data_IF_127138985147
#
_entry.id   IF_127138985147
#
_cell.length_a   1.000
_cell.length_b   1.000
_cell.length_c   1.000
_cell.angle_alpha   90.00
_cell.angle_beta   90.00
_cell.angle_gamma   90.00
#
_symmetry.space_group_name_H-M   'P 1'
#
loop_
_entity.id
_entity.type
_entity.pdbx_description
1 polymer ?
#
# COMPACT_ATOMS: atom_id res chain seq x y z
N UNK A 1 -17.62 -1.43 2.70
CA UNK A 1 -16.38 -1.68 2.88
C UNK A 1 -16.39 -2.84 1.72
N UNK A 2 -15.11 -2.25 0.52
CA UNK A 2 -15.27 -2.82 -0.75
C UNK A 2 -14.92 -4.82 -0.24
N UNK A 3 -15.78 -5.28 -0.80
CA UNK A 3 -16.08 -6.87 -0.71
C UNK A 3 -15.10 -7.41 -1.12
N UNK A 4 -13.38 -7.31 -1.05
CA UNK A 4 -12.61 -8.36 -1.72
C UNK A 4 -12.85 -9.91 -1.14
N UNK A 5 -12.38 -10.58 -2.38
CA UNK A 5 -13.23 -12.06 -1.65
C UNK A 5 -11.63 -12.63 -1.49
N UNK A 6 -12.07 -12.74 0.20
CA UNK A 6 -10.71 -13.34 0.88
C UNK A 6 -10.12 -15.05 0.23
N UNK A 7 -11.37 -15.57 -0.29
CA UNK A 7 -11.72 -17.05 0.05
C UNK A 7 -10.40 -17.10 -1.38
N UNK A 8 -10.02 -16.31 -2.09
CA UNK A 8 -9.69 -16.34 -3.51
C UNK A 8 -8.83 -14.84 -3.55
N UNK A 9 -7.66 -14.77 -3.14
CA UNK A 9 -7.10 -13.34 -3.51
C UNK A 9 -6.56 -13.42 -5.12
N UNK A 10 -6.30 -14.46 -5.89
CA UNK A 10 -5.95 -14.09 -7.37
C UNK A 10 -6.95 -14.03 -8.01
N UNK A 11 -8.23 -14.46 -8.15
CA UNK A 11 -9.21 -14.39 -8.89
C UNK A 11 -9.21 -12.68 -8.38
N UNK A 12 -9.65 -12.60 -7.08
CA UNK A 12 -9.89 -10.94 -7.07
C UNK A 12 -8.81 -10.24 -7.62
N UNK A 13 -7.57 -10.45 -7.87
CA UNK A 13 -6.27 -9.58 -8.64
C UNK A 13 -6.77 -10.05 -10.34
N UNK A 14 -7.04 -10.91 -10.70
CA UNK A 14 -7.52 -10.91 -11.93
C UNK A 14 -8.42 -10.25 -12.32
N UNK A 15 -9.84 -10.09 -11.41
CA UNK A 15 -10.98 -9.24 -11.27
C UNK A 15 -10.89 -7.78 -11.80
N UNK A 16 -9.68 -7.63 -10.30
CA UNK A 16 -9.07 -5.56 -10.42
C UNK A 16 -8.46 -5.60 -11.85
N UNK A 17 -7.80 -6.07 -12.10
CA UNK A 17 -6.81 -6.25 -13.56
C UNK A 17 -7.64 -5.83 -14.77
N UNK A 18 -8.64 -6.92 -15.14
CA UNK A 18 -9.21 -7.46 -15.88
C UNK A 18 -10.55 -5.64 -16.09
N UNK A 19 -11.04 -5.67 -14.98
CA UNK A 19 -12.09 -4.19 -14.96
C UNK A 19 -11.49 -3.40 -14.94
N UNK A 20 -10.62 -2.54 -14.88
CA UNK A 20 -9.59 -2.17 -15.33
C UNK A 20 -9.33 -1.30 -17.16
N UNK A 21 -9.46 -2.58 -18.31
CA UNK A 21 -9.69 -2.63 -19.69
C UNK A 21 -11.22 -2.56 -19.86
N UNK A 22 -11.71 -4.28 -19.35
CA UNK A 22 -13.03 -4.46 -20.17
C UNK A 22 -14.31 -4.26 -19.16
N UNK A 23 -13.72 -3.75 -17.70
CA UNK A 23 -15.34 -3.53 -17.25
C UNK A 23 -14.63 -1.95 -16.21
N UNK A 24 -14.32 -0.69 -16.87
CA UNK A 24 -13.95 0.26 -16.26
C UNK A 24 -14.94 1.20 -15.37
N UNK A 25 -16.35 0.66 -14.94
CA UNK A 25 -17.40 1.07 -14.90
C UNK A 25 -17.55 0.46 -13.31
N UNK A 26 -17.03 -0.80 -13.23
CA UNK A 26 -16.69 -1.76 -12.07
C UNK A 26 -14.78 -1.66 -11.83
N UNK A 27 -14.00 -0.59 -11.81
CA UNK A 27 -12.60 -0.40 -11.79
C UNK A 27 -12.51 0.07 -10.34
N UNK A 28 -11.76 -0.35 -9.31
CA UNK A 28 -11.15 0.55 -8.18
C UNK A 28 -9.81 0.79 -8.56
N UNK A 29 -9.55 2.07 -8.19
CA UNK A 29 -8.51 2.75 -8.41
C UNK A 29 -7.21 2.00 -7.47
N UNK A 30 -7.80 2.10 -6.24
CA UNK A 30 -7.15 2.20 -5.11
C UNK A 30 -6.45 0.67 -4.88
N UNK A 31 -7.51 -0.28 -5.35
CA UNK A 31 -6.76 -1.60 -5.25
C UNK A 31 -6.25 -2.01 -6.49
N UNK A 32 -6.38 -2.03 -7.43
CA UNK A 32 -6.25 -2.47 -9.04
C UNK A 32 -4.78 -1.84 -9.00
N UNK A 33 -4.60 -0.22 -8.40
CA UNK A 33 -3.35 0.18 -8.48
C UNK A 33 -2.03 -0.55 -7.88
N UNK A 34 -2.47 -1.62 -6.59
CA UNK A 34 -1.15 -2.03 -6.31
C UNK A 34 -0.79 -3.29 -6.77
N UNK A 35 -1.28 -3.90 -7.95
CA UNK A 35 -1.93 -4.89 -8.55
C UNK A 35 -1.63 -5.05 -9.89
N UNK A 36 -2.11 -4.30 -10.70
CA UNK A 36 -1.50 -3.96 -11.85
C UNK A 36 0.04 -3.67 -12.32
N UNK A 37 0.70 -3.23 -11.49
CA UNK A 37 2.13 -2.84 -11.99
C UNK A 37 2.84 -4.64 -12.27
N UNK A 38 2.29 -5.39 -11.49
CA UNK A 38 3.08 -6.87 -11.39
C UNK A 38 2.60 -7.61 -12.61
N UNK A 39 1.13 -7.54 -13.10
CA UNK A 39 0.54 -8.06 -13.89
C UNK A 39 0.73 -6.98 -15.33
N UNK A 40 1.26 -5.75 -15.45
CA UNK A 40 2.12 -5.09 -16.55
C UNK A 40 3.76 -5.83 -16.55
N UNK A 41 4.38 -6.00 -15.43
CA UNK A 41 5.50 -6.54 -15.90
C UNK A 41 5.61 -7.75 -16.23
N UNK A 42 4.70 -8.30 -15.63
CA UNK A 42 4.45 -9.91 -16.39
C UNK A 42 4.20 -9.79 -17.60
N UNK A 43 3.05 -9.30 -18.11
CA UNK A 43 2.49 -9.52 -19.55
C UNK A 43 3.68 -8.87 -20.87
N UNK A 44 4.43 -7.87 -19.94
CA UNK A 44 5.30 -7.30 -20.97
C UNK A 44 6.80 -7.89 -21.22
N UNK A 45 6.66 -8.80 -20.06
CA UNK A 45 8.02 -9.71 -20.51
C UNK A 45 7.79 -11.26 -20.29
N UNK A 46 6.65 -11.55 -21.03
CA UNK A 46 5.75 -13.14 -20.87
C UNK A 46 6.88 -14.02 -21.91
N UNK A 47 7.53 -13.57 -22.55
CA UNK A 47 8.00 -14.66 -23.95
C UNK A 47 9.34 -15.07 -22.74
N UNK A 48 10.12 -13.95 -21.94
CA UNK A 48 11.33 -14.16 -21.04
C UNK A 48 11.05 -14.78 -19.86
N UNK A 49 9.55 -14.98 -18.97
CA UNK A 49 9.29 -15.15 -17.96
C UNK A 49 8.88 -17.04 -18.50
N UNK A 50 8.35 -17.32 -19.61
CA UNK A 50 8.09 -18.47 -20.18
C UNK A 50 9.14 -19.29 -20.22
N UNK A 51 10.58 -18.88 -20.49
CA UNK A 51 11.71 -19.76 -20.57
C UNK A 51 12.37 -19.98 -19.11
N UNK A 52 12.07 -19.09 -18.38
CA UNK A 52 12.75 -19.82 -17.14
C UNK A 52 12.65 -21.44 -16.38
N UNK A 53 13.82 -21.96 -16.39
CA UNK A 53 13.17 -23.32 -15.50
C UNK A 53 12.43 -23.24 -14.68
N UNK A 54 11.29 -23.87 -14.35
CA UNK A 54 10.22 -24.53 -13.11
C UNK A 54 9.38 -23.13 -13.10
N UNK A 55 9.32 -22.07 -14.33
CA UNK A 55 7.92 -21.33 -14.55
C UNK A 55 6.54 -22.18 -13.74
N UNK A 56 6.54 -22.93 -14.58
CA UNK A 56 4.89 -23.47 -15.04
C UNK A 56 4.30 -23.79 -13.10
N UNK A 57 5.57 -24.53 -13.02
CA UNK A 57 5.14 -24.69 -11.42
C UNK A 57 5.20 -23.96 -10.43
N UNK A 58 5.57 -23.38 -10.68
CA UNK A 58 5.17 -21.56 -9.73
C UNK A 58 4.02 -20.71 -10.29
N UNK A 59 3.73 -21.12 -11.67
CA UNK A 59 2.30 -20.56 -12.06
C UNK A 59 0.84 -21.39 -11.20
N UNK A 60 1.44 -22.70 -11.25
CA UNK A 60 0.05 -23.54 -10.48
C UNK A 60 0.51 -23.28 -9.24
N UNK A 61 1.41 -22.87 -8.44
CA UNK A 61 1.21 -22.65 -7.07
C UNK A 61 0.73 -21.28 -6.76
N UNK A 62 0.59 -20.03 -8.02
CA UNK A 62 0.04 -18.87 -7.89
C UNK A 62 -1.57 -19.26 -8.04
N UNK A 63 -1.90 -20.10 -8.69
CA UNK A 63 -2.91 -20.53 -8.92
C UNK A 63 -4.09 -21.12 -8.45
N UNK A 64 -2.98 -21.41 -7.04
CA UNK A 64 -3.49 -22.96 -6.44
C UNK A 64 -4.44 -21.73 -5.11
N UNK A 65 -5.41 -22.16 -5.23
CA UNK A 65 -6.54 -21.51 -3.92
C UNK A 65 -6.16 -21.77 -2.92
N UNK A 66 -5.68 -23.12 -2.51
CA UNK A 66 -5.51 -23.26 -0.80
C UNK A 66 -4.21 -22.64 -0.73
N UNK A 67 -3.53 -22.17 -1.47
CA UNK A 67 -2.18 -21.33 -1.03
C UNK A 67 -2.21 -20.27 -1.58
N UNK A 68 -3.13 -19.64 -0.64
CA UNK A 68 -4.20 -18.27 -1.14
C UNK A 68 -2.93 -16.92 -0.40
N UNK A 69 -1.74 -16.91 -0.73
CA UNK A 69 -0.25 -15.88 -0.49
C UNK A 69 0.23 -15.47 -2.10
N UNK A 70 -0.70 -14.95 -3.19
CA UNK A 70 -0.60 -14.42 -4.25
C UNK A 70 0.93 -13.37 -4.16
N UNK A 71 1.07 -12.73 -3.49
CA UNK A 71 1.74 -11.56 -3.39
C UNK A 71 3.41 -12.06 -2.91
N UNK A 72 3.48 -13.17 -2.46
CA UNK A 72 4.80 -13.61 -2.12
C UNK A 72 4.98 -14.27 -3.74
N UNK A 73 4.75 -14.96 -4.65
CA UNK A 73 5.12 -15.83 -6.16
C UNK A 73 5.06 -14.15 -6.62
N UNK A 74 4.23 -13.18 -6.56
CA UNK A 74 4.42 -12.16 -7.28
C UNK A 74 5.62 -11.53 -7.26
N UNK A 75 6.20 -11.05 -6.23
CA UNK A 75 7.18 -11.05 -5.72
C UNK A 75 8.65 -11.82 -6.71
N UNK A 76 8.06 -13.05 -5.99
CA UNK A 76 9.20 -14.30 -7.02
C UNK A 76 9.27 -13.90 -8.23
N UNK A 77 8.70 -13.67 -8.74
CA UNK A 77 8.39 -13.22 -10.43
C UNK A 77 8.54 -12.15 -10.82
N UNK A 78 8.67 -10.92 -10.33
CA UNK A 78 9.35 -9.62 -10.33
C UNK A 78 10.78 -9.51 -10.22
N UNK A 79 11.30 -10.44 -9.27
CA UNK A 79 12.51 -10.79 -8.78
C UNK A 79 13.53 -11.28 -10.27
N UNK A 80 12.84 -12.31 -10.60
CA UNK A 80 12.99 -13.81 -11.51
C UNK A 80 13.45 -12.55 -12.75
N UNK A 81 12.43 -11.70 -12.95
CA UNK A 81 12.58 -10.92 -14.45
C UNK A 81 13.32 -9.99 -14.10
N UNK A 82 14.02 -9.37 -13.01
CA UNK A 82 15.09 -8.03 -12.84
C UNK A 82 16.58 -9.13 -13.23
N UNK A 83 16.40 -10.59 -12.87
CA UNK A 83 17.58 -11.07 -13.26
C UNK A 83 17.70 -11.01 -14.69
N UNK A 84 16.88 -11.83 -15.51
CA UNK A 84 16.60 -12.08 -16.68
C UNK A 84 16.90 -11.00 -17.34
N UNK A 85 16.34 -9.16 -17.40
CA UNK A 85 16.85 -8.01 -18.22
C UNK A 85 18.35 -7.75 -17.90
N UNK A 86 19.11 -8.11 -16.93
CA UNK A 86 20.43 -8.14 -16.19
C UNK A 86 21.04 -9.27 -16.93
N UNK A 87 20.65 -9.96 -17.99
CA UNK A 87 21.12 -10.88 -18.97
C UNK A 87 21.72 -12.67 -17.78
N UNK A 88 20.62 -12.56 -16.86
CA UNK A 88 21.19 -13.68 -16.19
C UNK A 88 20.54 -15.06 -16.35
N UNK A 89 20.70 -16.14 -16.47
CA UNK A 89 20.12 -17.36 -16.95
C UNK A 89 19.61 -17.42 -15.33
N UNK A 90 18.10 -17.88 -14.91
CA UNK A 90 17.65 -17.90 -13.76
C UNK A 90 16.60 -19.09 -13.73
N UNK A 91 16.47 -19.93 -12.87
CA UNK A 91 15.80 -20.94 -12.67
C UNK A 91 15.12 -20.74 -11.31
N UNK A 92 13.94 -21.66 -10.92
CA UNK A 92 13.31 -21.59 -9.97
C UNK A 92 13.49 -22.75 -9.44
N UNK A 93 13.59 -22.90 -7.75
CA UNK A 93 14.28 -23.81 -6.61
C UNK A 93 12.87 -24.54 -6.65
N UNK A 94 12.57 -25.82 -6.77
CA UNK A 94 11.01 -26.61 -6.24
C UNK A 94 11.34 -26.45 -4.45
N UNK A 95 10.18 -26.10 -3.56
CA UNK A 95 10.17 -26.52 -2.65
C UNK A 95 10.24 -27.53 -1.89
N UNK A 96 11.25 -27.90 -0.84
CA UNK A 96 11.43 -29.19 -0.39
C UNK A 96 10.96 -29.45 0.94
N UNK A 97 10.17 -30.49 1.18
CA UNK A 97 9.45 -30.87 2.95
C UNK A 97 11.10 -31.21 3.50
N UNK A 98 11.72 -31.59 3.39
CA UNK A 98 12.92 -32.05 3.97
C UNK A 98 14.30 -31.07 4.33
N UNK A 99 14.43 -30.41 3.66
CA UNK A 99 15.27 -28.98 3.43
C UNK A 99 14.57 -27.90 2.91
N UNK A 100 15.29 -26.89 3.73
CA UNK A 100 15.25 -25.63 3.26
C UNK A 100 15.86 -25.08 1.90
N UNK A 101 15.09 -24.20 1.08
CA UNK A 101 16.01 -24.28 -0.05
C UNK A 101 15.94 -22.52 -0.38
N UNK A 102 16.65 -21.91 -1.25
CA UNK A 102 16.43 -20.38 -1.81
C UNK A 102 15.36 -20.40 -2.59
N UNK A 103 14.78 -19.80 -3.13
CA UNK A 103 13.41 -19.48 -4.22
C UNK A 103 14.10 -19.53 -5.36
N UNK A 104 14.94 -18.92 -5.99
CA UNK A 104 16.06 -19.09 -7.21
C UNK A 104 17.73 -19.08 -7.12
N UNK A 105 18.11 -19.82 -8.44
CA UNK A 105 19.15 -19.62 -8.58
C UNK A 105 19.40 -19.10 -9.82
N UNK A 106 20.34 -18.30 -9.79
CA UNK A 106 21.13 -17.22 -11.16
C UNK A 106 22.19 -17.78 -11.60
N UNK A 107 22.87 -17.80 -13.22
CA UNK A 107 23.95 -17.69 -13.25
C UNK A 107 24.19 -17.03 -14.82
N UNK A 108 25.26 -16.68 -15.01
CA UNK A 108 26.01 -15.90 -15.42
C UNK A 108 27.42 -15.52 -15.94
N UNK A 109 28.32 -15.88 -16.97
CA UNK A 109 29.31 -15.89 -17.26
C UNK A 109 30.41 -16.86 -15.88
N UNK A 110 29.91 -17.63 -15.99
CA UNK A 110 30.82 -19.17 -15.00
C UNK A 110 30.64 -18.60 -13.51
N UNK A 111 29.60 -17.36 -12.92
CA UNK A 111 29.19 -17.08 -11.78
C UNK A 111 27.83 -17.65 -11.56
N UNK A 112 27.09 -18.16 -10.19
CA UNK A 112 26.37 -18.94 -9.95
C UNK A 112 26.15 -18.18 -8.74
N UNK A 113 24.86 -17.44 -8.13
CA UNK A 113 24.25 -16.81 -6.79
C UNK A 113 23.13 -18.24 -6.62
N UNK A 114 22.65 -18.28 -5.39
CA UNK A 114 21.36 -18.05 -4.67
C UNK A 114 20.55 -17.10 -4.14
N UNK A 115 19.74 -17.35 -4.53
CA UNK A 115 18.47 -15.61 -4.49
C UNK A 115 17.38 -16.24 -3.70
N UNK A 116 17.31 -15.51 -2.51
CA UNK A 116 15.71 -15.93 -1.51
C UNK A 116 15.44 -15.16 -1.52
N UNK A 117 13.50 -14.85 -1.55
CA UNK A 117 12.85 -13.43 -1.49
C UNK A 117 11.60 -13.98 -0.56
N UNK A 118 11.79 -12.64 0.10
CA UNK A 118 10.96 -12.56 1.09
C UNK A 118 10.01 -11.48 1.08
N UNK A 119 8.77 -11.31 1.35
CA UNK A 119 8.12 -10.46 0.84
C UNK A 119 7.23 -10.09 2.82
N UNK A 120 7.08 -9.06 3.02
CA UNK A 120 6.64 -7.86 4.63
C UNK A 120 5.04 -8.42 4.16
N UNK A 121 4.63 -9.05 5.71
CA UNK A 121 3.10 -8.53 5.77
C UNK A 121 2.64 -7.38 5.48
N UNK A 122 1.48 -6.86 4.58
CA UNK A 122 1.28 -5.59 4.33
C UNK A 122 0.76 -4.60 5.60
N UNK A 123 0.24 -5.31 6.41
CA UNK A 123 0.27 -4.17 7.45
C UNK A 123 0.32 -4.58 8.89
N UNK A 124 1.30 -4.07 9.55
CA UNK A 124 1.47 -4.09 10.86
C UNK A 124 0.28 -4.69 11.44
N UNK A 125 0.25 -5.56 12.38
CA UNK A 125 -0.66 -5.86 14.16
C UNK A 125 -1.09 -4.68 14.58
N UNK A 126 -0.08 -3.87 14.65
CA UNK A 126 0.08 -2.64 15.36
C UNK A 126 -0.77 -1.57 14.66
N UNK A 127 -0.68 -1.51 13.10
CA UNK A 127 -1.20 -0.74 12.43
C UNK A 127 -3.12 -0.81 12.32
N UNK A 128 -2.99 -2.40 12.08
CA UNK A 128 -4.44 -2.92 12.00
C UNK A 128 -5.17 -2.45 13.64
N UNK A 129 -4.65 -2.87 14.88
CA UNK A 129 -5.07 -2.45 16.60
C UNK A 129 -5.32 -0.95 16.69
N UNK A 130 -4.35 0.11 15.84
CA UNK A 130 -4.32 1.54 15.67
C UNK A 130 -5.95 1.73 14.96
N UNK A 131 -5.91 1.19 13.56
CA UNK A 131 -6.99 1.59 12.73
C UNK A 131 -8.28 1.07 13.62
N UNK A 132 -8.52 -0.01 14.60
CA UNK A 132 -9.55 -0.08 14.99
C UNK A 132 -9.73 1.16 15.94
N UNK A 133 -8.83 1.13 16.59
CA UNK A 133 -9.30 2.90 17.54
C UNK A 133 -9.92 3.70 17.42
N UNK A 134 -9.19 3.96 16.07
CA UNK A 134 -9.62 5.10 15.04
C UNK A 134 -10.89 4.55 14.86
N UNK A 135 -11.16 3.34 14.04
CA UNK A 135 -12.45 2.94 13.55
C UNK A 135 -13.59 3.50 14.84
N UNK A 136 -13.44 3.17 16.26
CA UNK A 136 -14.12 3.20 17.21
C UNK A 136 -14.76 4.54 17.78
N UNK A 137 -13.80 5.68 17.31
CA UNK A 137 -13.40 6.97 17.72
C UNK A 137 -14.56 8.06 16.41
N UNK A 138 -14.25 7.20 15.47
CA UNK A 138 -14.73 8.10 14.05
C UNK A 138 -16.16 7.47 13.60
N UNK A 139 -16.28 6.83 14.35
CA UNK A 139 -18.52 5.87 14.35
C UNK A 139 -18.85 6.83 15.12
N UNK A 140 -18.33 7.72 15.91
CA UNK A 140 -19.20 8.20 16.75
C UNK A 140 -19.29 9.34 16.63
N UNK A 141 -18.17 10.34 15.92
CA UNK A 141 -18.15 11.55 15.33
C UNK A 141 -19.30 11.26 13.92
N UNK A 142 -19.17 10.24 13.09
CA UNK A 142 -20.19 10.15 11.98
C UNK A 142 -21.26 9.95 12.48
N UNK A 143 -21.64 9.55 13.08
CA UNK A 143 -22.72 8.87 13.46
C UNK A 143 -23.72 10.08 13.82
N UNK A 144 -23.15 10.93 14.57
CA UNK A 144 -23.48 12.71 15.00
C UNK A 144 -23.73 12.99 13.97
N UNK A 145 -22.82 13.34 13.19
CA UNK A 145 -22.62 14.15 11.88
C UNK A 145 -23.82 13.23 10.51
N UNK A 146 -24.12 12.35 10.65
CA UNK A 146 -25.41 11.42 9.78
C UNK A 146 -26.61 12.05 10.65
N UNK A 147 -26.92 11.58 11.94
CA UNK A 147 -27.87 11.90 12.32
C UNK A 147 -28.87 13.44 12.25
N UNK A 148 -28.07 14.12 12.74
CA UNK A 148 -27.73 15.58 12.57
C UNK A 148 -27.62 16.48 10.97
N UNK A 149 -27.68 15.28 9.92
CA UNK A 149 -27.59 15.80 8.78
C UNK A 149 -26.66 16.88 8.33
N UNK A 150 -25.25 17.14 9.24
CA UNK A 150 -24.14 17.85 9.12
C UNK A 150 -23.27 17.66 8.19
N UNK A 151 -22.58 18.07 7.43
CA UNK A 151 -21.05 18.11 6.56
C UNK A 151 -20.47 18.60 6.53
N UNK A 152 -19.50 17.82 6.80
CA UNK A 152 -17.82 18.59 7.20
C UNK A 152 -16.83 17.74 6.60
N UNK A 153 -15.52 18.06 6.33
CA UNK A 153 -14.76 18.13 6.18
C UNK A 153 -13.85 17.80 7.50
N UNK A 154 -13.01 16.83 8.25
CA UNK A 154 -12.39 16.83 9.67
C UNK A 154 -11.12 16.69 9.02
N UNK A 155 -10.24 16.99 9.15
CA UNK A 155 -8.55 16.33 8.79
C UNK A 155 -8.20 16.47 10.68
N UNK A 156 -7.65 15.48 10.97
CA UNK A 156 -7.44 15.02 12.44
C UNK A 156 -5.66 14.42 12.52
N UNK A 157 -5.23 15.44 13.44
CA UNK A 157 -3.91 14.89 13.96
C UNK A 157 -3.74 14.44 15.05
N UNK A 158 -3.41 12.97 15.04
CA UNK A 158 -3.05 12.42 16.75
C UNK A 158 -1.59 12.41 16.75
N UNK A 159 -1.21 13.27 18.12
CA UNK A 159 -0.01 13.65 18.46
C UNK A 159 0.22 12.69 19.55
N UNK A 160 -0.17 11.93 20.17
CA UNK A 160 -0.07 10.48 20.60
C UNK A 160 -0.84 9.06 20.32
N UNK A 161 -0.65 8.06 20.63
CA UNK A 161 -0.94 6.84 20.13
C UNK A 161 -2.73 6.99 20.18
N UNK A 162 -3.20 6.35 19.27
CA UNK A 162 -4.69 6.46 19.12
C UNK A 162 -5.64 6.35 20.49
N UNK A 163 -5.08 4.78 20.66
CA UNK A 163 -5.53 3.95 22.16
C UNK A 163 -5.41 4.93 23.39
N UNK A 164 -4.75 6.07 23.07
CA UNK A 164 -4.58 6.72 24.88
C UNK A 164 -5.15 8.13 24.64
N UNK A 165 -5.83 8.44 23.57
CA UNK A 165 -6.77 9.15 23.59
C UNK A 165 -8.33 9.19 24.14
N UNK A 166 -9.22 10.00 24.95
CA UNK A 166 -10.37 9.42 25.36
C UNK A 166 -11.05 9.03 24.11
N UNK A 167 -12.32 8.13 24.39
CA UNK A 167 -13.29 7.32 23.37
C UNK A 167 -14.08 8.30 22.33
N UNK A 168 -14.08 9.56 23.70
CA UNK A 168 -15.35 10.44 22.72
C UNK A 168 -14.67 11.94 22.47
N UNK A 169 -13.29 11.44 22.33
CA UNK A 169 -12.26 12.60 21.81
C UNK A 169 -12.76 13.55 20.65
N UNK A 170 -13.09 13.02 19.62
CA UNK A 170 -13.55 13.55 18.31
C UNK A 170 -14.77 14.71 18.39
N UNK A 171 -15.76 13.66 19.23
CA UNK A 171 -16.84 14.28 19.45
C UNK A 171 -16.78 15.42 20.78
N UNK A 172 -16.12 15.28 21.63
CA UNK A 172 -15.43 16.61 22.39
C UNK A 172 -15.48 17.94 22.24
N UNK A 173 -14.37 17.54 20.63
CA UNK A 173 -13.68 18.56 20.10
C UNK A 173 -14.67 19.16 19.05
N UNK A 174 -15.68 18.75 18.74
CA UNK A 174 -16.43 18.98 17.64
C UNK A 174 -17.68 19.80 18.22
N UNK A 175 -18.05 19.40 20.00
CA UNK A 175 -19.26 19.93 20.09
C UNK A 175 -18.41 21.55 20.57
N UNK A 176 -17.05 21.30 21.25
CA UNK A 176 -16.19 22.82 21.32
C UNK A 176 -16.46 23.45 20.02
N UNK A 177 -15.90 23.02 19.26
CA UNK A 177 -16.03 23.72 17.90
C UNK A 177 -17.40 24.50 17.62
N UNK A 178 -18.57 23.60 17.61
CA UNK A 178 -20.00 24.54 17.49
C UNK A 178 -20.25 25.29 18.84
N UNK A 179 -19.57 25.28 19.78
CA UNK A 179 -20.02 26.28 21.33
C UNK A 179 -18.86 27.36 20.69
N UNK A 180 -17.80 27.39 19.89
CA UNK A 180 -16.75 28.53 20.25
C UNK A 180 -16.74 29.10 18.92
N UNK A 181 -17.42 28.38 17.69
CA UNK A 181 -17.39 29.02 16.19
C UNK A 181 -18.36 28.97 15.42
N UNK A 182 -20.01 28.25 16.07
CA UNK A 182 -21.32 27.87 15.92
C UNK A 182 -20.84 27.22 14.64
N UNK A 183 -20.37 26.45 14.23
CA UNK A 183 -20.28 25.56 13.30
C UNK A 183 -20.26 26.20 11.59
N UNK A 184 -20.43 27.20 11.56
CA UNK A 184 -19.89 27.78 9.88
C UNK A 184 -18.82 27.91 9.38
N UNK A 185 -17.61 28.18 10.04
CA UNK A 185 -16.73 28.88 9.46
C UNK A 185 -15.67 27.28 9.71
N UNK A 186 -14.32 27.21 8.58
CA UNK A 186 -13.56 26.76 8.82
C UNK A 186 -12.64 27.02 10.14
N UNK A 187 -12.81 26.45 11.32
CA UNK A 187 -11.67 26.60 12.37
C UNK A 187 -10.26 25.31 13.04
N UNK A 188 -10.28 25.51 14.04
CA UNK A 188 -9.20 24.79 14.40
C UNK A 188 -9.56 24.29 15.72
N UNK A 189 -9.32 22.82 16.25
CA UNK A 189 -9.24 22.74 18.40
C UNK A 189 -8.19 21.74 18.16
N UNK A 190 -7.22 22.49 19.33
CA UNK A 190 -5.71 21.79 19.21
C UNK A 190 -6.22 21.65 20.99
N UNK A 191 -5.86 20.13 21.10
CA UNK A 191 -6.13 19.89 22.38
C UNK A 191 -3.80 18.79 22.51
N UNK A 192 -3.43 18.54 23.84
CA UNK A 192 -2.21 17.59 24.18
C UNK A 192 -2.33 16.64 23.39
N UNK A 193 -3.84 16.00 23.10
CA UNK A 193 -3.67 14.64 22.01
C UNK A 193 -3.69 14.80 21.05
N UNK A 194 -5.04 15.66 20.28
CA UNK A 194 -5.07 16.12 18.79
C UNK A 194 -4.78 17.27 18.17
N UNK A 195 -5.11 17.57 17.04
CA UNK A 195 -5.24 18.67 16.37
C UNK A 195 -6.35 18.02 15.67
N UNK A 196 -7.40 18.95 15.55
CA UNK A 196 -8.41 18.82 14.27
C UNK A 196 -8.48 20.09 13.57
N UNK A 197 -8.73 19.64 12.56
CA UNK A 197 -9.59 21.06 11.53
C UNK A 197 -11.04 20.71 11.15
N UNK A 198 -12.03 21.74 11.68
CA UNK A 198 -12.93 21.16 11.17
C UNK A 198 -13.58 22.34 9.41
N UNK A 199 -14.08 22.41 8.71
CA UNK A 199 -14.24 22.71 7.48
C UNK A 199 -15.53 22.47 6.97
N UNK A 200 -17.14 23.05 7.26
CA UNK A 200 -18.43 22.63 6.72
C UNK A 200 -18.13 22.72 5.03
N UNK A 201 -18.74 21.36 4.34
CA UNK A 201 -18.95 21.57 3.34
C UNK A 201 -20.27 22.08 2.55
N UNK A 202 -19.83 22.64 1.91
CA UNK A 202 -21.08 22.84 0.75
C UNK A 202 -21.48 21.53 -0.09
N UNK A 203 -23.12 21.37 0.10
CA UNK A 203 -23.54 20.17 -0.23
C UNK A 203 -24.33 20.86 -1.72
N UNK A 204 -24.49 21.87 -1.44
CA UNK A 204 -25.30 22.21 -3.10
C UNK A 204 -23.98 22.58 -4.01
N UNK A 205 -23.03 22.50 -4.09
CA UNK A 205 -22.03 22.68 -4.98
C UNK A 205 -21.36 21.41 -4.96
N UNK A 206 -21.07 20.13 -3.99
CA UNK A 206 -20.98 18.94 -4.44
C UNK A 206 -22.03 18.20 -5.07
N UNK A 207 -23.61 18.28 -4.72
CA UNK A 207 -24.60 18.08 -5.27
C UNK A 207 -24.48 18.15 -7.09
N UNK A 208 -23.83 19.66 -7.45
CA UNK A 208 -23.98 20.18 -8.59
C UNK A 208 -22.74 19.28 -8.96
N UNK A 209 -21.64 19.27 -8.27
CA UNK A 209 -20.77 18.50 -9.51
C UNK A 209 -21.26 16.68 -9.68
N UNK A 210 -21.62 16.05 -8.59
CA UNK A 210 -22.16 15.08 -8.71
C UNK A 210 -22.58 14.58 -10.01
N UNK A 211 -23.72 15.60 -10.13
CA UNK A 211 -24.41 15.55 -11.33
C UNK A 211 -24.05 15.67 -12.68
N UNK A 212 -22.75 16.49 -12.90
CA UNK A 212 -21.67 16.43 -14.06
C UNK A 212 -20.79 15.13 -14.36
N UNK A 213 -20.58 14.43 -13.07
CA UNK A 213 -19.90 13.12 -13.80
C UNK A 213 -20.52 12.04 -12.62
N UNK A 214 -20.10 10.94 -13.07
CA UNK A 214 -20.63 9.35 -12.59
C UNK A 214 -19.72 9.52 -11.18
N UNK A 215 -19.72 9.93 -10.19
CA UNK A 215 -19.08 9.73 -8.92
C UNK A 215 -19.33 7.75 -8.36
N UNK A 216 -18.06 7.37 -8.40
CA UNK A 216 -18.33 6.23 -7.52
C UNK A 216 -18.32 6.54 -5.77
N UNK A 217 -18.99 5.50 -5.23
CA UNK A 217 -18.74 5.31 -3.65
C UNK A 217 -17.68 4.99 -3.42
N UNK A 218 -17.26 5.78 -2.24
CA UNK A 218 -15.52 5.45 -1.29
C UNK A 218 -14.71 5.71 -2.55
N UNK A 219 -14.33 6.42 -3.40
CA UNK A 219 -13.58 6.44 -4.37
C UNK A 219 -12.37 8.13 -4.07
N UNK A 220 -11.06 7.93 -4.87
CA UNK A 220 -10.92 9.22 -4.68
C UNK A 220 -11.59 10.08 -5.45
N UNK A 221 -12.18 10.19 -6.20
CA UNK A 221 -12.95 11.29 -7.19
C UNK A 221 -13.99 11.94 -5.86
N UNK A 222 -14.65 10.98 -4.84
CA UNK A 222 -15.41 11.16 -4.14
C UNK A 222 -14.66 12.35 -2.96
N UNK A 223 -13.18 11.80 -2.59
CA UNK A 223 -13.02 12.27 -2.00
C UNK A 223 -12.01 13.97 -2.52
N UNK A 224 -11.96 14.47 -3.81
CA UNK A 224 -11.25 15.22 -4.43
C UNK A 224 -13.12 16.12 -4.51
N UNK A 225 -14.03 15.44 -4.78
CA UNK A 225 -15.30 16.54 -4.58
C UNK A 225 -15.45 16.99 -3.51
N UNK A 226 -15.28 16.71 -3.04
CA UNK A 226 -15.70 16.95 -1.52
C UNK A 226 -15.04 18.13 -0.57
N UNK A 227 -13.61 17.36 -1.34
CA UNK A 227 -12.24 18.62 -0.04
C UNK A 227 -11.38 19.20 -1.14
N UNK A 228 -11.56 19.45 -2.41
CA UNK A 228 -10.80 19.85 -3.93
C UNK A 228 -9.70 19.38 -4.04
N UNK A 229 -9.32 18.03 -3.24
CA UNK A 229 -8.07 17.32 -3.55
C UNK A 229 -7.63 15.57 -3.00
N UNK A 230 -7.25 14.91 -3.84
CA UNK A 230 -7.29 13.32 -3.18
C UNK A 230 -5.86 13.53 -2.78
N UNK A 231 -5.29 13.15 -1.39
CA UNK A 231 -3.96 12.55 -1.46
C UNK A 231 -3.41 11.21 -1.43
N UNK A 232 -2.82 10.98 -2.11
CA UNK A 232 -2.66 9.55 -2.30
C UNK A 232 -2.52 8.74 -0.60
N UNK A 233 -2.74 7.87 -0.33
CA UNK A 233 -2.04 7.25 1.03
C UNK A 233 -2.30 7.71 2.22
N UNK A 234 -3.57 8.71 1.85
CA UNK A 234 -4.41 9.64 3.10
C UNK A 234 -5.18 8.30 3.38
N UNK A 235 -5.60 8.97 5.30
CA UNK A 235 -6.28 7.38 5.57
C UNK A 235 -7.35 8.46 5.94
N UNK A 236 -8.54 8.17 5.08
CA UNK A 236 -9.86 8.76 5.01
C UNK A 236 -11.05 7.68 5.32
N UNK A 237 -12.19 8.01 5.66
CA UNK A 237 -13.07 7.68 5.62
C UNK A 237 -14.23 8.64 5.48
N UNK A 238 -15.31 7.63 4.86
CA UNK A 238 -16.52 8.77 3.98
C UNK A 238 -17.71 8.23 4.92
N UNK A 239 -18.18 9.32 5.42
CA UNK A 239 -19.52 8.50 5.59
C UNK A 239 -20.98 10.01 5.26
N UNK A 240 -21.94 9.53 4.13
CA UNK A 240 -22.74 10.02 4.10
C UNK A 240 -24.65 9.25 4.33
N UNK A 241 -25.64 10.28 4.28
CA UNK A 241 -27.03 10.25 3.78
C UNK A 241 -26.90 10.65 2.18
N UNK A 242 -27.63 9.63 1.50
CA UNK A 242 -28.04 9.65 0.15
C UNK A 242 -29.39 9.68 -0.12
N UNK A 243 -29.80 10.22 -0.79
CA UNK A 243 -31.65 10.40 -1.67
C UNK A 243 -30.92 9.23 -2.22
N UNK A 244 -29.98 8.73 -3.48
CA UNK A 244 -30.31 8.36 -3.94
C UNK A 244 -28.41 7.35 -4.79
N UNK A 245 -28.85 6.23 -4.65
CA UNK A 245 -27.46 5.47 -5.32
C UNK A 245 -28.10 4.75 -6.63
N UNK A 246 -26.59 4.87 -7.58
CA UNK A 246 -27.35 3.87 -9.04
C UNK A 246 -26.32 2.88 -9.35
N UNK A 247 -26.14 2.03 -10.38
CA UNK A 247 -25.27 1.11 -10.77
C UNK A 247 -25.18 0.98 -12.02
N UNK A 248 -23.72 1.23 -12.44
CA UNK A 248 -23.55 1.34 -14.09
C UNK A 248 -22.97 -0.24 -14.24
N UNK A 249 -22.99 -0.32 -15.91
CA UNK A 249 -22.59 -1.72 -16.33
C UNK A 249 -23.66 -2.19 -16.65
N UNK A 250 -23.90 -3.23 -17.61
CA UNK A 250 -24.36 -4.14 -18.37
C UNK A 250 -24.55 -5.43 -17.60
N UNK A 251 -23.57 -5.98 -17.21
CA UNK A 251 -23.52 -7.43 -16.71
C UNK A 251 -23.62 -7.37 -15.02
N UNK A 252 -24.69 -7.65 -14.31
CA UNK A 252 -24.72 -7.69 -12.73
C UNK A 252 -24.24 -8.96 -11.72
N UNK A 253 -23.47 -9.88 -12.87
CA UNK A 253 -22.97 -10.46 -11.94
C UNK A 253 -21.63 -10.51 -11.95
N UNK A 254 -20.98 -9.71 -12.65
CA UNK A 254 -19.49 -9.26 -12.97
C UNK A 254 -19.23 -7.84 -12.49
N UNK A 255 -20.58 -6.63 -12.49
CA UNK A 255 -20.24 -5.47 -11.96
C UNK A 255 -20.39 -5.19 -11.04
N UNK A 256 -19.31 -5.47 -10.09
CA UNK A 256 -19.57 -5.75 -8.67
C UNK A 256 -19.34 -4.50 -7.71
N UNK A 257 -18.28 -3.61 -8.42
CA UNK A 257 -17.75 -2.21 -7.70
C UNK A 257 -18.57 -1.37 -8.39
N UNK A 258 -19.63 -1.01 -9.21
CA UNK A 258 -20.08 -0.41 -9.96
C UNK A 258 -21.36 0.70 -9.46
N UNK A 259 -20.92 1.10 -7.87
CA UNK A 259 -21.99 1.53 -7.42
C UNK A 259 -21.88 3.15 -7.20
N UNK A 260 -23.02 4.57 -7.56
CA UNK A 260 -22.11 6.05 -7.83
C UNK A 260 -23.47 6.31 -7.27
N UNK A 261 -22.78 7.84 -6.98
CA UNK A 261 -23.59 8.58 -6.08
C UNK A 261 -24.50 9.82 -7.02
N UNK A 262 -25.63 9.45 -7.09
CA UNK A 262 -26.25 10.38 -7.76
C UNK A 262 -26.71 11.80 -6.81
N UNK A 263 -26.60 11.65 -5.61
CA UNK A 263 -27.03 12.95 -4.51
C UNK A 263 -26.88 12.69 -3.31
N UNK A 264 -26.22 13.25 -2.48
CA UNK A 264 -26.02 13.47 -0.67
C UNK A 264 -26.68 14.17 -0.39
N UNK A 265 -27.21 14.10 0.94
CA UNK A 265 -28.69 14.80 2.07
C UNK A 265 -27.26 15.80 2.61
N UNK A 266 -26.57 14.86 2.97
CA UNK A 266 -25.17 15.29 3.62
C UNK A 266 -23.82 14.01 3.49
N UNK A 267 -23.14 15.06 3.64
CA UNK A 267 -21.24 13.98 3.55
C UNK A 267 -20.53 14.52 4.48
N UNK A 268 -19.46 14.05 4.99
CA UNK A 268 -18.15 13.85 5.91
C UNK A 268 -17.68 12.94 5.62
N UNK A 269 -16.31 13.73 5.58
CA UNK A 269 -14.76 13.17 5.06
C UNK A 269 -14.00 13.55 6.28
N UNK A 270 -14.02 12.31 6.75
CA UNK A 270 -12.43 12.67 8.03
C UNK A 270 -11.41 11.49 7.53
N UNK A 271 -10.53 12.74 7.63
CA UNK A 271 -8.64 12.12 7.42
C UNK A 271 -8.16 12.09 8.66
N UNK A 272 -7.54 11.09 8.61
CA UNK A 272 -6.35 11.16 10.01
C UNK A 272 -5.25 10.86 9.43
N UNK A 273 -4.15 11.30 10.45
CA UNK A 273 -2.90 10.77 10.50
C UNK A 273 -2.34 10.98 12.28
N UNK A 274 -1.55 10.14 12.21
CA UNK A 274 -0.84 9.85 14.02
C UNK A 274 0.79 10.65 13.81
N UNK A 275 1.04 11.42 13.93
CA UNK A 275 2.26 11.89 14.14
C UNK A 275 3.21 10.95 15.77
N UNK A 276 2.52 10.44 16.65
CA UNK A 276 3.35 9.85 17.83
C UNK A 276 4.50 9.23 17.49
N UNK A 277 5.32 9.34 18.16
CA UNK A 277 6.65 8.62 17.55
C UNK A 277 6.43 7.45 18.12
N UNK A 278 5.69 6.91 19.21
CA UNK A 278 5.59 5.44 19.33
C UNK A 278 4.85 5.02 18.01
N UNK A 279 3.58 5.38 18.08
CA UNK A 279 3.29 4.71 16.97
C UNK A 279 3.82 4.64 15.58
N UNK A 280 4.67 5.64 14.86
CA UNK A 280 5.76 5.79 14.01
C UNK A 280 6.79 4.43 14.03
N UNK A 281 6.92 4.18 14.85
CA UNK A 281 7.86 3.23 15.74
C UNK A 281 7.62 1.82 15.93
N UNK A 282 6.52 1.84 15.96
CA UNK A 282 5.48 0.15 16.35
C UNK A 282 5.06 0.02 15.03
N UNK A 283 4.27 1.10 13.68
CA UNK A 283 4.81 0.67 12.66
C UNK A 283 5.84 0.34 11.65
N UNK A 284 6.72 0.92 11.70
CA UNK A 284 7.95 1.25 11.24
C UNK A 284 8.66 -0.40 11.29
N UNK A 285 8.31 -2.04 11.07
CA UNK A 285 8.14 -3.03 10.91
C UNK A 285 10.04 -3.37 10.63
N UNK A 286 10.39 -3.90 11.64
CA UNK A 286 12.01 -4.21 11.38
C UNK A 286 11.94 -5.13 10.24
N UNK A 287 13.21 -5.68 9.31
CA UNK A 287 13.36 -6.98 8.50
C UNK A 287 14.25 -7.93 9.22
N UNK A 288 14.44 -8.07 10.07
CA UNK A 288 15.41 -8.71 10.95
C UNK A 288 14.69 -10.17 11.11
N UNK A 289 13.26 -10.20 11.31
CA UNK A 289 12.74 -11.40 11.39
C UNK A 289 13.18 -12.19 9.76
N UNK A 290 12.83 -11.45 8.86
CA UNK A 290 13.16 -12.00 7.31
C UNK A 290 14.19 -12.33 6.78
N UNK A 291 15.53 -11.55 7.54
CA UNK A 291 16.28 -11.95 7.39
C UNK A 291 17.08 -13.12 7.82
N UNK A 292 16.89 -13.09 8.86
CA UNK A 292 17.13 -14.48 9.92
C UNK A 292 16.54 -16.08 8.67
N UNK A 293 15.54 -15.89 8.68
CA UNK A 293 14.58 -16.85 7.61
C UNK A 293 15.12 -16.93 6.70
N UNK A 294 15.60 -15.91 5.71
CA UNK A 294 16.36 -15.49 4.42
C UNK A 294 18.16 -16.21 4.67
N UNK A 295 18.63 -15.81 5.09
CA UNK A 295 20.14 -16.30 5.76
C UNK A 295 20.21 -18.04 6.19
N UNK A 296 18.93 -18.27 6.60
CA UNK A 296 18.84 -19.44 6.79
C UNK A 296 18.33 -20.92 5.50
N UNK A 297 17.92 -20.10 4.73
CA UNK A 297 17.52 -20.64 3.91
C UNK A 297 18.59 -20.40 2.33
N UNK A 298 20.05 -20.18 2.30
CA UNK A 298 20.55 -19.63 1.86
C UNK A 298 21.51 -20.94 2.16
N UNK A 299 21.81 -21.60 1.06
CA UNK A 299 23.11 -22.92 1.27
C UNK A 299 24.47 -22.25 1.62
N UNK A 300 25.23 -23.10 1.93
CA UNK A 300 26.42 -23.15 2.79
C UNK A 300 27.86 -23.29 1.98
N UNK A 301 27.37 -23.93 0.19
CA UNK A 301 28.18 -23.99 -0.30
C UNK A 301 28.22 -23.17 -1.90
N UNK A 302 27.85 -22.09 -1.54
CA UNK A 302 27.68 -20.73 -2.36
C UNK A 302 27.04 -19.36 -1.96
N UNK A 303 27.67 -18.22 -3.16
CA UNK A 303 26.98 -16.99 -2.61
C UNK A 303 25.69 -16.81 -2.60
N UNK A 304 25.43 -16.26 -1.55
CA UNK A 304 23.70 -15.72 -1.18
C UNK A 304 23.06 -14.18 -1.84
N UNK A 305 21.98 -14.23 -2.10
CA UNK A 305 21.52 -12.76 -2.36
C UNK A 305 20.17 -12.86 -1.72
N UNK A 306 19.72 -11.88 -0.60
CA UNK A 306 18.01 -11.74 -0.44
C UNK A 306 17.94 -10.59 -0.83
N UNK A 307 16.39 -10.90 -1.62
CA UNK A 307 15.16 -9.70 -1.80
C UNK A 307 14.37 -9.49 -0.60
N UNK A 308 14.20 -8.19 -0.17
CA UNK A 308 13.05 -7.97 0.58
C UNK A 308 12.30 -7.01 0.48
N UNK A 309 10.54 -7.72 0.05
CA UNK A 309 9.97 -6.52 -0.46
C UNK A 309 9.06 -6.26 0.20
N UNK A 310 8.26 -4.94 0.61
CA UNK A 310 7.40 -4.38 1.67
C UNK A 310 6.59 -2.88 0.98
N UNK A 311 5.40 -3.19 0.97
CA UNK A 311 4.61 -2.07 0.58
C UNK A 311 4.58 -1.21 1.49
N UNK A 312 4.65 0.67 0.95
CA UNK A 312 4.85 1.61 1.81
C UNK A 312 3.03 2.19 1.94
N UNK A 313 2.36 1.58 3.36
CA UNK A 313 0.80 1.82 3.77
C UNK A 313 1.02 3.23 4.34
N UNK A 314 1.95 2.96 5.61
CA UNK A 314 1.84 4.11 6.56
C UNK A 314 2.01 5.80 6.86
N UNK A 315 2.51 6.43 5.32
CA UNK A 315 3.45 7.30 5.26
C UNK A 315 4.34 7.18 5.67
N UNK A 316 4.98 8.32 4.67
CA UNK A 316 6.51 8.79 4.55
C UNK A 316 7.28 8.74 6.14
N UNK A 317 6.79 9.16 6.92
CA UNK A 317 7.80 8.98 8.02
C UNK A 317 7.69 8.07 8.56
N UNK A 318 7.00 7.22 8.66
CA UNK A 318 6.80 5.49 8.72
C UNK A 318 7.98 4.96 8.10
N UNK A 319 8.05 4.99 6.82
CA UNK A 319 9.26 4.48 5.89
C UNK A 319 10.57 5.04 6.08
N UNK A 320 10.86 6.13 6.21
CA UNK A 320 12.19 6.51 6.80
C UNK A 320 12.74 5.63 7.92
N UNK A 321 11.56 5.90 9.23
CA UNK A 321 12.05 5.05 10.20
C UNK A 321 12.46 3.43 10.21
N UNK A 322 11.38 3.02 9.08
CA UNK A 322 11.04 1.44 8.74
C UNK A 322 13.38 1.38 8.03
N UNK A 323 13.22 2.07 7.08
CA UNK A 323 14.38 2.41 6.33
C UNK A 323 15.80 2.44 7.35
N UNK A 324 15.83 3.14 8.13
CA UNK A 324 16.71 3.39 9.27
C UNK A 324 16.81 2.62 10.19
N UNK A 325 15.75 1.61 10.53
CA UNK A 325 16.06 0.13 11.29
C UNK A 325 16.47 -0.95 10.77
N UNK A 326 15.65 -1.32 9.43
CA UNK A 326 16.50 -1.94 8.40
C UNK A 326 17.67 -1.45 8.30
N UNK A 327 18.45 -0.44 8.00
CA UNK A 327 20.02 -0.18 7.78
C UNK A 327 20.62 -0.64 8.69
N UNK A 328 20.37 0.14 9.94
CA UNK A 328 21.39 -0.83 11.63
C UNK A 328 21.28 -1.97 11.74
N UNK A 329 20.14 -2.98 11.49
CA UNK A 329 20.00 -4.16 11.49
C UNK A 329 20.51 -4.93 10.72
N UNK A 330 20.67 -4.60 9.70
CA UNK A 330 21.84 -5.21 8.15
C UNK A 330 23.37 -5.12 8.36
N UNK A 331 23.59 -3.89 9.00
CA UNK A 331 25.15 -3.60 8.89
C UNK A 331 25.27 -4.27 10.57
N UNK A 332 24.25 -4.74 11.74
CA UNK A 332 24.69 -5.39 12.45
C UNK A 332 23.98 -6.85 12.40
N UNK A 333 23.72 -7.51 11.61
CA UNK A 333 23.86 -8.84 11.82
C UNK A 333 24.63 -9.52 11.03
N UNK A 334 24.72 -10.64 12.30
CA UNK A 334 25.45 -12.00 12.44
C UNK A 334 24.98 -13.15 11.11
N UNK A 335 25.64 -13.33 10.02
CA UNK A 335 25.19 -14.16 8.66
C UNK A 335 26.05 -15.49 9.27
N UNK A 336 26.62 -15.66 10.62
CA UNK A 336 27.30 -17.21 10.64
C UNK A 336 28.50 -17.10 9.57
N UNK A 337 28.61 -18.36 8.61
CA UNK A 337 28.89 -19.05 8.07
C UNK A 337 28.32 -18.83 6.22
N UNK A 338 27.58 -18.13 6.47
CA UNK A 338 26.66 -17.93 5.13
C UNK A 338 27.61 -16.70 4.34
N UNK A 339 27.29 -17.03 3.11
CA UNK A 339 28.33 -15.69 2.08
C UNK A 339 27.40 -15.44 1.27
N UNK A 340 26.84 -14.31 1.92
CA UNK A 340 25.78 -13.28 1.92
C UNK A 340 26.44 -12.35 1.02
N UNK A 341 26.29 -12.25 -0.21
CA UNK A 341 26.70 -11.23 -1.42
C UNK A 341 26.01 -9.94 -1.28
N UNK A 342 24.65 -9.63 -1.32
CA UNK A 342 23.35 -8.63 -1.30
C UNK A 342 22.52 -8.38 -0.52
N UNK A 343 21.80 -7.80 0.07
CA UNK A 343 20.79 -7.80 0.29
C UNK A 343 19.85 -6.38 -0.80
N UNK A 344 19.07 -6.58 -0.90
CA UNK A 344 17.88 -5.86 -1.90
C UNK A 344 16.51 -5.54 -0.68
N UNK A 345 16.63 -4.43 -0.27
CA UNK A 345 15.15 -4.04 0.30
C UNK A 345 14.39 -3.12 -1.10
N UNK A 346 13.06 -4.13 -1.26
CA UNK A 346 12.23 -3.16 -2.44
C UNK A 346 11.29 -2.55 -1.97
N UNK A 347 10.82 -1.50 -1.82
CA UNK A 347 9.85 -0.72 -1.30
C UNK A 347 9.00 -0.44 -2.42
N UNK A 348 7.72 -0.77 -2.69
CA UNK A 348 7.05 -0.13 -3.52
C UNK A 348 5.47 0.45 -3.22
N UNK A 349 5.32 1.81 -3.63
CA UNK A 349 4.33 2.83 -2.55
C UNK A 349 3.47 3.12 -4.02
N UNK A 350 2.03 2.82 -3.71
CA UNK A 350 1.01 3.13 -4.36
C UNK A 350 0.78 4.10 -4.61
N UNK A 351 0.03 4.78 -5.53
CA UNK A 351 0.05 5.98 -6.18
C UNK A 351 -1.60 6.78 -6.62
N UNK A 352 -2.49 6.43 -6.16
CA UNK A 352 -3.75 6.37 -6.75
C UNK A 352 -3.93 7.83 -6.45
N UNK A 353 -5.02 8.78 -7.93
CA UNK A 353 -5.40 9.27 -8.37
C UNK A 353 -7.05 9.40 -8.49
N UNK A 354 -7.54 10.36 -8.64
CA UNK A 354 -9.17 9.89 -9.36
C UNK A 354 -9.25 9.20 -10.47
N UNK A 355 -8.33 9.84 -11.60
CA UNK A 355 -8.57 9.14 -13.28
C UNK A 355 -7.84 8.36 -12.73
N UNK A 356 -6.73 7.88 -12.50
CA UNK A 356 -5.27 7.01 -13.00
C UNK A 356 -4.76 6.49 -11.78
N UNK A 357 -3.78 5.58 -11.72
CA UNK A 357 -3.08 5.31 -10.69
C UNK A 357 -1.93 5.19 -10.97
N UNK A 358 -0.34 5.36 -10.58
CA UNK A 358 0.98 5.48 -10.69
C UNK A 358 1.64 4.45 -9.28
N UNK A 359 3.24 4.12 -9.59
CA UNK A 359 3.71 3.83 -8.41
C UNK A 359 4.52 3.98 -8.19
N UNK A 360 5.60 4.29 -6.81
CA UNK A 360 7.00 4.91 -6.71
C UNK A 360 7.48 3.32 -6.42
N UNK A 361 8.70 3.47 -6.78
CA UNK A 361 9.61 2.43 -6.37
C UNK A 361 10.94 2.48 -5.64
N UNK A 362 11.81 1.91 -5.06
CA UNK A 362 12.81 2.63 -4.15
C UNK A 362 13.22 0.90 -3.76
N UNK A 363 14.50 0.52 -4.76
CA UNK A 363 15.63 -0.51 -4.20
C UNK A 363 16.53 0.42 -2.86
N UNK A 364 16.10 0.00 -1.76
CA UNK A 364 17.60 0.32 -1.15
C UNK A 364 18.88 -1.05 -1.47
N UNK A 365 19.80 -0.92 -1.06
CA UNK A 365 21.03 -1.76 -1.51
C UNK A 365 22.24 -1.81 -0.12
N UNK A 366 21.98 -2.92 0.07
CA UNK A 366 23.68 -3.10 1.24
C UNK A 366 24.27 -4.28 0.67
N UNK A 367 25.64 -3.55 0.34
CA UNK A 367 26.75 -4.44 -0.38
C UNK A 367 27.38 -5.51 0.66
N UNK A 368 27.94 -6.80 0.22
CA UNK A 368 28.68 -7.36 0.80
C UNK A 368 29.66 -7.49 -0.34
N UNK A 369 30.83 -7.77 -0.35
CA UNK A 369 32.35 -7.45 -1.22
C UNK A 369 31.94 -8.98 -2.16
N UNK A 370 31.78 -8.38 -3.88
CA UNK A 370 31.78 -9.29 -4.68
C UNK A 370 30.59 -9.80 -5.47
N UNK A 371 29.23 -8.97 -5.40
CA UNK A 371 28.61 -8.90 -6.09
C UNK A 371 27.57 -8.90 -7.63
N UNK A 372 26.20 -9.71 -8.21
CA UNK A 372 26.22 -9.25 -9.03
C UNK A 372 25.87 -7.19 -9.65
N UNK A 373 26.55 -7.12 -10.60
CA UNK A 373 26.44 -5.58 -10.82
C UNK A 373 24.76 -5.61 -11.43
N UNK A 374 23.56 -5.22 -11.38
CA UNK A 374 22.61 -4.66 -12.50
C UNK A 374 22.26 -3.60 -12.74
N UNK A 375 22.52 -3.12 -13.98
CA UNK A 375 22.01 -2.16 -14.48
C UNK A 375 20.47 -1.86 -14.53
N UNK A 376 19.67 -2.62 -14.30
CA UNK A 376 18.23 -2.63 -14.09
C UNK A 376 18.28 -2.57 -12.57
N UNK A 377 18.00 -2.10 -11.31
CA UNK A 377 17.71 -2.29 -10.02
C UNK A 377 16.49 -2.16 -9.74
N UNK A 378 15.15 -1.63 -10.38
CA UNK A 378 14.12 -1.79 -10.42
C UNK A 378 13.01 -2.88 -10.78
N UNK A 379 12.15 -3.65 -10.04
CA UNK A 379 11.67 -4.87 -10.36
C UNK A 379 9.78 -4.39 -11.05
N UNK A 380 9.86 -3.36 -10.92
CA UNK A 380 8.10 -2.52 -11.58
C UNK A 380 8.57 -1.46 -12.18
N UNK A 381 9.16 -0.37 -12.27
CA UNK A 381 9.50 0.59 -12.93
C UNK A 381 10.32 0.52 -14.11
N UNK A 382 9.76 0.85 -15.32
CA UNK A 382 11.25 0.75 -16.13
C UNK A 382 12.23 2.06 -16.56
N UNK A 383 11.95 3.00 -15.73
CA UNK A 383 12.89 4.06 -15.51
C UNK A 383 12.96 4.89 -13.96
N UNK A 384 14.01 5.40 -13.76
CA UNK A 384 14.42 6.05 -13.06
C UNK A 384 14.52 7.70 -12.40
N UNK A 385 13.64 8.01 -12.27
CA UNK A 385 13.20 9.52 -11.98
C UNK A 385 14.06 10.54 -10.80
N UNK A 386 14.44 9.67 -10.02
CA UNK A 386 15.31 10.71 -9.10
C UNK A 386 16.62 9.22 -8.61
N UNK A 387 17.85 9.39 -8.80
CA UNK A 387 18.96 8.82 -8.09
C UNK A 387 19.12 9.33 -6.74
N UNK A 388 19.98 7.86 -5.92
CA UNK A 388 20.11 8.08 -4.95
C UNK A 388 18.98 8.87 -3.76
N UNK A 389 18.18 8.99 -4.01
CA UNK A 389 17.09 9.32 -2.84
C UNK A 389 15.70 8.82 -2.94
N UNK A 390 15.65 7.96 -1.64
CA UNK A 390 14.32 7.30 -1.57
C UNK A 390 13.09 8.17 -1.94
N UNK A 391 11.89 8.05 -2.20
CA UNK A 391 10.80 8.65 -2.91
C UNK A 391 10.05 9.11 -1.54
N UNK A 392 10.05 8.63 -0.03
CA UNK A 392 9.58 8.89 0.77
C UNK A 392 10.36 10.39 1.44
N UNK A 393 11.49 11.03 0.85
CA UNK A 393 12.37 11.79 1.40
C UNK A 393 11.42 13.14 0.61
N UNK A 394 11.19 12.79 -0.46
CA UNK A 394 10.68 13.76 -1.63
C UNK A 394 9.24 14.11 -0.68
N UNK A 395 8.46 12.68 -0.28
CA UNK A 395 6.89 13.21 -0.04
C UNK A 395 6.61 14.14 1.32
N UNK A 396 8.42 13.82 2.43
CA UNK A 396 8.48 14.44 3.75
C UNK A 396 8.75 16.13 3.26
N UNK A 397 9.39 16.15 2.24
CA UNK A 397 9.52 17.44 2.13
C UNK A 397 8.24 18.46 0.92
N UNK A 398 7.43 17.64 0.72
CA UNK A 398 6.33 17.93 -0.25
C UNK A 398 5.39 18.01 1.46
N UNK A 399 5.36 17.66 1.89
CA UNK A 399 4.24 17.94 3.55
C UNK A 399 4.93 18.70 4.45
N UNK A 400 6.33 19.04 4.19
CA UNK A 400 6.97 20.29 5.40
C UNK A 400 6.90 21.18 4.60
N UNK A 401 6.69 21.58 3.24
CA UNK A 401 6.30 22.96 2.36
C UNK A 401 4.92 23.05 2.34
N UNK A 402 3.66 22.09 2.74
CA UNK A 402 2.28 22.37 3.09
C UNK A 402 1.93 22.71 4.10
N UNK A 403 2.44 22.98 5.03
CA UNK A 403 2.42 23.36 6.45
C UNK A 403 2.72 24.90 6.36
#
# INVERSE_FOLDING_TARGET
MPIAVYDDWIAWYMYLVESIFDRPLSGDALQSARIFPFFSMIGKNLSVLLEIDGIEKKIEELLNERKNQPDAILFELAVANLYCKNGWKVSFIPESIFYKSPDLQIRKDGQQYWVECKRMQKVPDYSESERSEWQNRSLRLTNILQEYKLSYSVDIIFKVPVSQTGDNILVDCFNEYLKVYGGGNRAEIKTNDVEITFRPLDVIAINKELKEKDVRSNSPELIEVCVGKYESGGNYVSAFNHDELYKLGLDKNFDILNVYIDKVVSISILKWTSVSDHSINMKAKDVKRLLVKAVDQIPLDGPGIIHIGYENLDGPYVERKRFLKAQETIQGFDYKEKDIRAIHCNSIQLLASSNNFDWAETTCFYKQIHHPVLEHDLLLAESVSGFNRPHWEDDIENLERSK
#
